data_IF_356411375179
#
_entry.id   IF_356411375179
#
_cell.length_a   1.000
_cell.length_b   1.000
_cell.length_c   1.000
_cell.angle_alpha   90.00
_cell.angle_beta   90.00
_cell.angle_gamma   90.00
#
_symmetry.space_group_name_H-M   'P 1'
#
loop_
_entity.id
_entity.type
_entity.pdbx_description
1 polymer ?
#
# COMPACT_ATOMS: atom_id res chain seq x y z
N UNK A 1 16.93 15.08 1.74
CA UNK A 1 15.89 15.52 1.48
C UNK A 1 14.38 15.37 2.12
N UNK A 2 14.06 16.37 1.96
CA UNK A 2 12.80 16.29 2.94
C UNK A 2 12.17 17.83 3.24
N UNK A 3 10.82 17.72 4.08
CA UNK A 3 10.66 18.85 4.69
C UNK A 3 10.75 19.62 5.99
N UNK A 4 11.26 20.32 6.60
CA UNK A 4 11.28 20.96 7.99
C UNK A 4 10.11 21.39 8.53
N UNK A 5 9.61 20.59 9.93
CA UNK A 5 8.53 20.72 10.47
C UNK A 5 9.05 21.83 11.54
N UNK A 6 8.34 22.27 12.39
CA UNK A 6 8.41 23.16 13.65
C UNK A 6 7.72 22.34 14.71
N UNK A 7 8.45 22.58 15.93
CA UNK A 7 8.02 21.69 17.16
C UNK A 7 6.62 21.57 17.31
N UNK A 8 6.11 22.29 17.16
CA UNK A 8 4.40 22.22 18.23
C UNK A 8 3.68 21.32 17.08
N UNK A 9 4.32 20.96 15.96
CA UNK A 9 3.49 20.15 14.44
C UNK A 9 4.36 18.71 14.45
N UNK A 10 5.82 18.53 15.50
CA UNK A 10 6.36 16.95 15.41
C UNK A 10 5.41 16.32 16.66
N UNK A 11 5.58 14.96 16.16
CA UNK A 11 5.22 13.52 17.08
C UNK A 11 6.23 13.07 18.04
N UNK A 12 6.35 12.62 19.28
CA UNK A 12 7.21 12.03 19.86
C UNK A 12 8.11 10.94 19.00
N UNK A 13 9.12 10.74 19.25
CA UNK A 13 10.24 11.37 19.78
C UNK A 13 11.07 12.38 19.44
N UNK A 14 10.62 13.22 18.00
CA UNK A 14 11.28 13.75 17.38
C UNK A 14 10.40 14.99 18.23
N UNK A 15 9.66 15.90 18.75
CA UNK A 15 10.03 16.97 19.38
C UNK A 15 11.16 16.97 20.82
N UNK A 16 11.87 16.37 20.60
CA UNK A 16 12.88 16.35 21.80
C UNK A 16 14.48 17.76 20.83
N UNK A 17 14.09 18.48 20.90
CA UNK A 17 15.12 19.55 19.76
C UNK A 17 16.78 19.21 19.94
N UNK A 18 16.83 18.54 21.07
CA UNK A 18 18.26 18.34 21.79
C UNK A 18 18.87 17.31 20.84
N UNK A 19 17.91 16.08 20.63
CA UNK A 19 18.38 14.85 20.15
C UNK A 19 17.36 14.82 18.42
N UNK A 20 17.20 15.88 18.55
CA UNK A 20 16.27 16.23 16.88
C UNK A 20 16.50 17.63 16.40
N UNK A 21 17.29 18.09 16.22
CA UNK A 21 17.57 19.75 16.24
C UNK A 21 16.65 19.98 14.85
N UNK A 22 15.91 21.60 14.66
CA UNK A 22 15.25 21.55 13.76
C UNK A 22 16.14 21.65 12.33
N UNK A 23 16.97 22.28 12.43
CA UNK A 23 17.44 22.35 11.24
C UNK A 23 18.13 21.17 10.64
N UNK A 24 18.44 20.29 11.13
CA UNK A 24 19.30 19.00 10.64
C UNK A 24 18.17 17.84 10.23
N UNK A 25 17.04 18.16 10.91
CA UNK A 25 16.13 16.67 10.92
C UNK A 25 15.00 16.95 9.56
N UNK A 26 14.70 15.95 9.13
CA UNK A 26 14.31 16.45 7.67
C UNK A 26 12.99 14.88 7.94
N UNK A 27 11.75 15.47 7.38
CA UNK A 27 11.00 14.80 7.13
C UNK A 27 10.66 14.38 5.99
N UNK A 28 9.56 13.08 5.62
CA UNK A 28 8.96 12.65 4.62
C UNK A 28 7.36 13.15 4.41
N UNK A 29 7.55 14.24 2.64
CA UNK A 29 5.72 14.35 3.10
C UNK A 29 5.06 13.28 2.16
N UNK A 30 4.66 12.33 3.56
CA UNK A 30 3.82 10.78 3.28
C UNK A 30 2.48 11.05 2.76
N UNK A 31 1.83 12.57 2.82
CA UNK A 31 0.91 12.51 2.25
C UNK A 31 0.62 13.07 0.64
N UNK A 32 1.64 13.24 0.15
CA UNK A 32 2.09 13.25 -0.64
C UNK A 32 1.95 12.47 -1.64
N UNK A 33 3.15 11.42 -1.11
CA UNK A 33 3.39 10.12 -1.38
C UNK A 33 1.85 9.70 -1.93
N UNK A 34 1.44 9.68 -0.72
CA UNK A 34 -0.43 8.60 -0.65
C UNK A 34 -1.00 9.11 -1.27
N UNK A 35 -1.17 11.06 -2.10
CA UNK A 35 -2.06 11.43 -3.07
C UNK A 35 -1.66 10.59 -4.55
N UNK A 36 -0.41 11.12 -4.19
CA UNK A 36 0.09 10.42 -6.02
C UNK A 36 0.00 8.86 -6.33
N UNK A 37 -0.13 8.22 -5.03
CA UNK A 37 -0.21 7.10 -4.96
C UNK A 37 -1.44 6.25 -5.47
N UNK A 38 -2.90 7.11 -4.59
CA UNK A 38 -4.12 6.96 -4.97
C UNK A 38 -4.60 7.88 -6.24
N UNK A 39 -3.82 8.77 -7.17
CA UNK A 39 -3.69 8.64 -8.34
C UNK A 39 -3.70 8.49 -9.65
N UNK A 40 -2.70 7.69 -8.96
CA UNK A 40 -2.02 6.89 -10.31
C UNK A 40 -2.52 5.31 -10.26
N UNK A 41 -2.70 4.81 -9.02
CA UNK A 41 -3.97 3.76 -8.55
C UNK A 41 -5.05 4.00 -9.29
N UNK A 42 -5.82 5.07 -9.55
CA UNK A 42 -6.86 5.46 -9.44
C UNK A 42 -7.04 5.15 -11.39
N UNK A 43 -6.21 6.10 -11.81
CA UNK A 43 -5.85 5.85 -13.06
C UNK A 43 -5.83 4.33 -13.64
N UNK A 44 -4.58 3.50 -12.89
CA UNK A 44 -4.33 2.32 -13.53
C UNK A 44 -5.55 1.48 -13.65
N UNK A 45 -6.25 1.39 -12.67
CA UNK A 45 -7.59 0.78 -12.31
C UNK A 45 -8.30 1.14 -13.70
N UNK A 46 -8.84 2.46 -13.74
CA UNK A 46 -9.22 3.04 -14.84
C UNK A 46 -9.16 2.36 -16.30
N UNK A 47 -7.56 2.42 -16.39
CA UNK A 47 -7.36 1.99 -17.78
C UNK A 47 -7.05 0.08 -18.01
N UNK A 48 -7.08 -0.22 -17.06
CA UNK A 48 -7.11 -1.60 -16.65
C UNK A 48 -8.72 -2.01 -17.19
N UNK A 49 -9.35 -1.40 -16.73
CA UNK A 49 -11.00 -1.59 -17.06
C UNK A 49 -11.55 -1.50 -18.36
N UNK A 50 -10.74 -0.02 -18.83
CA UNK A 50 -11.09 0.01 -19.94
C UNK A 50 -10.56 -0.20 -21.29
N UNK A 51 -9.44 -1.44 -21.03
CA UNK A 51 -8.27 -2.19 -21.92
C UNK A 51 -8.27 -3.38 -21.97
N UNK A 52 -9.27 -4.17 -20.86
CA UNK A 52 -9.70 -5.65 -20.81
C UNK A 52 -11.58 -5.76 -20.29
N UNK A 53 -12.11 -4.49 -21.04
CA UNK A 53 -13.23 -4.51 -20.33
C UNK A 53 -14.02 -5.99 -21.24
N UNK A 54 -13.71 -6.43 -21.57
CA UNK A 54 -14.32 -8.14 -22.43
C UNK A 54 -13.86 -8.95 -21.63
N UNK A 55 -12.68 -9.08 -20.63
CA UNK A 55 -12.01 -10.15 -20.61
C UNK A 55 -12.09 -10.32 -18.81
N UNK A 56 -12.34 -8.67 -18.48
CA UNK A 56 -12.50 -8.48 -16.59
C UNK A 56 -14.05 -9.39 -16.26
N UNK A 57 -13.92 -10.01 -15.27
CA UNK A 57 -14.79 -10.83 -14.80
C UNK A 57 -15.17 -10.35 -13.62
N UNK A 58 -16.45 -10.59 -12.47
CA UNK A 58 -16.84 -9.91 -11.51
C UNK A 58 -15.93 -10.41 -10.45
N UNK A 59 -15.45 -8.90 -9.88
CA UNK A 59 -14.79 -9.36 -8.69
C UNK A 59 -13.22 -8.20 -9.40
N UNK A 60 -13.02 -8.28 -10.35
CA UNK A 60 -11.49 -8.27 -10.85
C UNK A 60 -11.47 -6.70 -10.69
N UNK A 61 -11.89 -5.81 -10.88
CA UNK A 61 -11.99 -4.65 -10.19
C UNK A 61 -11.52 -4.41 -9.12
N UNK A 62 -12.47 -5.21 -8.13
CA UNK A 62 -12.04 -4.84 -6.13
C UNK A 62 -10.70 -5.53 -6.32
N UNK A 63 -10.37 -7.15 -6.71
CA UNK A 63 -8.83 -7.37 -6.59
C UNK A 63 -7.93 -6.97 -6.82
N UNK A 64 -7.92 -5.97 -8.42
CA UNK A 64 -6.77 -5.58 -8.76
C UNK A 64 -6.96 -3.63 -7.43
N UNK A 65 -8.09 -3.10 -7.37
CA UNK A 65 -7.77 -2.21 -6.16
C UNK A 65 -7.08 -3.00 -4.69
N UNK A 66 -7.69 -3.86 -4.42
CA UNK A 66 -6.73 -4.57 -3.32
C UNK A 66 -5.48 -4.80 -3.38
N UNK A 67 -4.61 -5.00 -4.51
CA UNK A 67 -3.49 -5.13 -4.51
C UNK A 67 -2.62 -3.90 -4.75
N UNK A 68 -3.25 -3.05 -5.35
CA UNK A 68 -2.50 -1.59 -6.10
C UNK A 68 -2.52 -0.47 -4.18
N UNK A 69 -3.97 -0.63 -3.90
CA UNK A 69 -4.06 -0.48 -1.87
C UNK A 69 -2.55 -0.78 -1.57
N UNK A 70 -2.88 -2.04 -1.92
CA UNK A 70 -1.94 -3.30 -0.62
C UNK A 70 -0.64 -2.68 -0.43
N UNK A 71 -0.04 -2.52 -2.09
CA UNK A 71 1.11 -2.36 -2.46
C UNK A 71 1.71 -0.95 -2.26
N UNK A 72 0.72 0.25 -2.26
CA UNK A 72 1.28 1.74 -1.81
C UNK A 72 1.42 1.61 -0.45
N UNK A 73 0.24 1.38 0.67
CA UNK A 73 0.48 0.89 1.64
C UNK A 73 1.76 0.85 2.39
N UNK A 74 1.85 -0.84 1.67
CA UNK A 74 3.21 -1.69 2.32
C UNK A 74 4.49 -0.61 2.59
N UNK A 75 5.18 0.75 1.39
CA UNK A 75 6.25 1.17 1.65
C UNK A 75 5.70 2.29 2.17
N UNK A 76 4.71 2.78 1.74
CA UNK A 76 4.39 4.38 2.44
C UNK A 76 3.97 4.18 3.81
N UNK A 77 3.63 3.48 4.23
CA UNK A 77 3.58 2.99 6.14
C UNK A 77 5.04 2.74 6.62
N UNK A 78 6.41 2.07 5.98
CA UNK A 78 7.38 2.07 6.16
C UNK A 78 8.28 3.45 6.32
N UNK A 79 7.68 4.55 5.52
CA UNK A 79 8.09 6.05 5.74
C UNK A 79 7.13 6.42 6.88
N UNK A 80 6.62 6.23 8.00
CA UNK A 80 5.56 7.08 8.29
C UNK A 80 6.22 6.88 10.09
N UNK A 81 5.94 7.66 10.79
CA UNK A 81 6.43 7.77 12.34
C UNK A 81 5.39 7.35 13.45
N UNK A 82 4.09 7.58 13.12
CA UNK A 82 2.89 7.57 13.82
C UNK A 82 1.98 6.55 13.49
N UNK A 83 2.82 5.30 13.40
CA UNK A 83 2.20 4.39 13.30
C UNK A 83 1.78 3.34 14.28
N UNK A 84 0.92 2.65 14.10
CA UNK A 84 0.11 1.60 14.91
C UNK A 84 0.67 0.39 14.79
N UNK A 85 1.74 -0.27 16.18
CA UNK A 85 2.62 -1.23 15.76
C UNK A 85 1.71 -2.31 16.66
N UNK A 86 2.15 -3.86 16.11
CA UNK A 86 1.64 -5.32 16.99
C UNK A 86 1.94 -4.95 17.72
N UNK A 87 3.02 -5.04 18.78
CA UNK A 87 3.27 -4.90 19.96
C UNK A 87 2.85 -3.51 20.99
N UNK A 88 1.69 -2.82 20.87
CA UNK A 88 1.12 -1.86 21.49
C UNK A 88 0.51 -0.41 20.58
N UNK A 89 -0.44 0.21 21.41
CA UNK A 89 -0.46 2.04 21.40
C UNK A 89 0.40 2.80 21.39
N UNK A 90 1.15 3.37 20.47
CA UNK A 90 2.42 4.18 20.63
C UNK A 90 3.72 4.06 21.12
N UNK A 91 4.66 4.16 19.96
CA UNK A 91 5.57 4.31 19.99
C UNK A 91 6.91 2.89 19.37
N UNK A 92 7.58 3.36 18.50
CA UNK A 92 8.91 2.64 18.05
C UNK A 92 8.85 1.56 17.58
N UNK A 93 8.28 1.04 16.39
CA UNK A 93 8.00 -0.29 15.31
C UNK A 93 9.18 -0.55 15.05
N UNK A 94 10.59 -0.51 15.74
CA UNK A 94 11.90 -1.12 15.81
C UNK A 94 11.90 -2.47 15.34
N UNK A 95 10.99 -3.75 16.28
CA UNK A 95 11.11 -4.86 16.07
C UNK A 95 9.57 -5.35 15.67
N UNK A 96 8.61 -4.65 15.48
CA UNK A 96 7.23 -5.33 14.87
C UNK A 96 6.62 -4.60 13.88
N UNK A 97 5.99 -5.53 13.17
CA UNK A 97 5.61 -5.34 12.03
C UNK A 97 4.15 -4.39 11.95
N UNK A 98 4.46 -2.88 11.03
CA UNK A 98 2.99 -2.40 11.09
C UNK A 98 1.78 -2.75 11.03
N UNK A 99 0.67 -3.04 11.83
CA UNK A 99 -0.75 -3.64 11.37
C UNK A 99 -1.34 -3.24 9.95
N UNK A 100 -0.77 -1.85 9.47
CA UNK A 100 -1.33 -1.51 7.89
C UNK A 100 -0.58 -1.95 6.88
N UNK A 101 0.92 -2.91 7.25
CA UNK A 101 1.90 -3.49 6.76
C UNK A 101 0.74 -5.08 6.48
N UNK A 102 0.93 -5.73 8.07
CA UNK A 102 0.11 -7.04 7.60
C UNK A 102 -1.33 -6.79 6.92
N UNK A 103 -2.18 -6.26 7.09
CA UNK A 103 -3.11 -5.75 6.21
C UNK A 103 -2.67 -5.93 5.14
N UNK A 104 -1.63 -4.58 4.11
CA UNK A 104 -1.47 -5.11 3.00
C UNK A 104 -0.72 -6.07 2.62
N UNK A 105 0.12 -6.97 3.32
CA UNK A 105 -0.22 -8.37 2.83
C UNK A 105 -1.01 -9.28 2.32
N UNK A 106 -1.80 -9.17 3.13
CA UNK A 106 -3.48 -9.72 3.49
C UNK A 106 -4.16 -9.24 2.15
N UNK A 107 -4.04 -7.91 2.18
CA UNK A 107 -4.62 -7.59 0.47
C UNK A 107 -3.69 -8.01 -0.74
N UNK A 108 -2.91 -8.07 -0.62
CA UNK A 108 -1.87 -8.34 -1.61
C UNK A 108 -2.16 -9.76 -2.17
N UNK A 109 -2.20 -10.85 -1.40
CA UNK A 109 -2.54 -12.07 -1.33
C UNK A 109 -3.63 -12.38 -2.23
N UNK A 110 -4.89 -11.48 -0.73
CA UNK A 110 -5.59 -12.30 -1.44
C UNK A 110 -6.17 -11.68 -2.82
N UNK A 111 -6.23 -10.23 -3.13
CA UNK A 111 -6.69 -9.83 -4.37
C UNK A 111 -5.50 -10.40 -5.70
N UNK A 112 -4.32 -11.10 -5.37
CA UNK A 112 -3.84 -12.07 -6.21
C UNK A 112 -4.35 -13.31 -6.47
N UNK A 113 -4.79 -13.71 -5.35
CA UNK A 113 -5.57 -15.27 -5.44
C UNK A 113 -7.07 -15.16 -5.71
N UNK A 114 -7.59 -13.88 -5.97
CA UNK A 114 -9.01 -13.46 -6.35
C UNK A 114 -8.93 -13.79 -8.38
N UNK A 115 -7.70 -12.78 -8.37
CA UNK A 115 -7.61 -12.80 -9.80
C UNK A 115 -6.86 -14.01 -10.35
N UNK A 116 -6.18 -14.62 -10.05
CA UNK A 116 -5.92 -15.97 -10.21
C UNK A 116 -6.69 -17.35 -10.07
N UNK A 117 -7.62 -16.99 -9.25
CA UNK A 117 -8.81 -17.95 -9.35
C UNK A 117 -9.72 -17.57 -10.63
N UNK A 118 -9.92 -16.39 -10.58
CA UNK A 118 -11.00 -16.11 -12.24
C UNK A 118 -10.70 -16.39 -12.98
N UNK A 119 -8.86 -16.06 -13.21
CA UNK A 119 -8.29 -16.44 -14.72
C UNK A 119 -7.78 -17.79 -14.96
N UNK A 120 -8.22 -18.86 -13.90
CA UNK A 120 -7.38 -19.94 -14.61
C UNK A 120 -8.10 -20.79 -15.40
N UNK A 121 -7.03 -21.36 -16.28
CA UNK A 121 -7.53 -22.17 -17.52
C UNK A 121 -8.83 -23.00 -17.14
N UNK A 122 -10.11 -23.42 -17.69
CA UNK A 122 -10.54 -24.46 -17.46
C UNK A 122 -10.42 -25.45 -17.99
N UNK A 123 -10.72 -26.36 -17.06
CA UNK A 123 -9.85 -27.93 -17.22
C UNK A 123 -10.88 -27.69 -19.40
N UNK A 124 -11.85 -28.07 -19.24
CA UNK A 124 -12.36 -28.08 -20.25
C UNK A 124 -11.94 -27.30 -21.73
N UNK A 125 -10.90 -26.26 -22.07
CA UNK A 125 -10.33 -25.43 -22.99
C UNK A 125 -9.17 -26.13 -23.49
N UNK A 126 -8.66 -27.46 -22.16
CA UNK A 126 -7.46 -28.08 -22.75
C UNK A 126 -7.40 -29.15 -23.40
N UNK A 127 -8.66 -29.74 -23.56
CA UNK A 127 -9.46 -30.88 -24.08
C UNK A 127 -9.46 -30.93 -25.06
N UNK A 128 -10.41 -29.68 -25.91
CA UNK A 128 -10.42 -29.43 -26.95
C UNK A 128 -9.20 -29.28 -27.98
N UNK A 129 -8.27 -29.40 -27.43
CA UNK A 129 -7.08 -28.93 -28.10
C UNK A 129 -6.03 -30.36 -28.30
N UNK A 130 -6.45 -31.08 -28.05
CA UNK A 130 -6.16 -32.71 -28.37
C UNK A 130 -6.57 -33.18 -29.93
N UNK A 131 -5.23 -33.04 -30.43
CA UNK A 131 -5.46 -34.21 -31.74
C UNK A 131 -5.87 -35.03 -31.60
#
# INVERSE_FOLDING_TARGET
>A
FGLVIDEAHRVAPFRDMVAYPRDTTLFHPTFLYESLWNLAGFGAIIALERRFADRLRPGDAAAAYAIVYGAGRLWIEGLRTDSLCTDGIGGECAAALRVAQIASIVLLLAGSAVLGWNHRPTAAAAQSSAP
#
